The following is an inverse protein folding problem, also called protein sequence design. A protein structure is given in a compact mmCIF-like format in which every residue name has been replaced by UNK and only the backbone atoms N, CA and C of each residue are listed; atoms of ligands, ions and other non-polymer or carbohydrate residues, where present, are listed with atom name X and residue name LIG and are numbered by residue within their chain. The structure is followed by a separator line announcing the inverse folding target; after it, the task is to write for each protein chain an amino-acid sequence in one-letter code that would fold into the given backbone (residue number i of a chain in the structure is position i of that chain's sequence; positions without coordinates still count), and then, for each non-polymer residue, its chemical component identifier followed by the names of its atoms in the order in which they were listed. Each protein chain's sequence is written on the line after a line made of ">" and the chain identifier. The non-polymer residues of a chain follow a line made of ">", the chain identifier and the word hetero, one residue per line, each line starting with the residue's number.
data_IF_771973311935
#
_entry.id   IF_771973311935
#
_cell.length_a   1.000
_cell.length_b   1.000
_cell.length_c   1.000
_cell.angle_alpha   90.00
_cell.angle_beta   90.00
_cell.angle_gamma   90.00
#
_symmetry.space_group_name_H-M   'P 1'
#
loop_
_entity.id
_entity.type
_entity.pdbx_description
1 polymer ?
#
# COMPACT_ATOMS: atom_id res chain seq x y z
N UNK A 1 -11.67 -20.77 -18.18
CA UNK A 1 -11.42 -19.08 -17.19
C UNK A 1 -12.63 -18.52 -16.56
N UNK A 2 -12.46 -18.14 -15.26
CA UNK A 2 -13.54 -16.56 -14.66
C UNK A 2 -12.79 -15.62 -14.61
N UNK A 3 -13.89 -14.99 -14.50
CA UNK A 3 -13.23 -13.27 -14.68
C UNK A 3 -14.13 -13.02 -12.95
N UNK A 4 -13.51 -12.35 -12.32
CA UNK A 4 -13.80 -11.69 -11.07
C UNK A 4 -13.53 -10.28 -10.88
N UNK A 5 -14.83 -9.27 -10.98
CA UNK A 5 -15.04 -8.34 -10.83
C UNK A 5 -14.19 -7.82 -9.33
N UNK A 6 -13.93 -6.34 -9.34
CA UNK A 6 -13.55 -5.59 -7.91
C UNK A 6 -14.73 -6.44 -6.52
N UNK A 7 -16.27 -5.88 -7.54
CA UNK A 7 -16.78 -6.68 -6.39
C UNK A 7 -17.02 -7.77 -6.04
N UNK A 8 -17.06 -9.19 -7.28
CA UNK A 8 -16.46 -10.05 -7.11
C UNK A 8 -15.62 -10.69 -5.92
N UNK A 9 -14.82 -9.46 -5.46
CA UNK A 9 -12.84 -10.13 -5.14
C UNK A 9 -13.51 -9.39 -3.39
N UNK A 10 -14.45 -7.97 -3.44
CA UNK A 10 -14.36 -7.63 -2.11
C UNK A 10 -15.54 -8.30 -1.38
N UNK A 11 -16.67 -9.04 -2.10
CA UNK A 11 -17.84 -9.76 -1.08
C UNK A 11 -16.94 -11.10 -0.99
N UNK A 12 -16.02 -11.73 -1.05
CA UNK A 12 -15.05 -12.45 -0.63
C UNK A 12 -14.78 -13.17 0.52
N UNK A 13 -14.79 -11.67 1.55
CA UNK A 13 -14.77 -11.30 2.91
C UNK A 13 -13.68 -11.83 3.52
N UNK A 14 -12.41 -11.28 2.99
CA UNK A 14 -10.99 -11.98 2.79
C UNK A 14 -10.83 -10.96 3.62
N UNK A 15 -10.25 -11.55 4.89
CA UNK A 15 -9.77 -10.95 6.30
C UNK A 15 -8.38 -10.15 6.24
N UNK A 16 -8.12 -8.92 6.50
CA UNK A 16 -6.58 -8.61 7.52
C UNK A 16 -5.42 -10.48 7.79
N UNK A 17 -5.47 -10.67 8.58
CA UNK A 17 -5.39 -11.95 8.85
C UNK A 17 -5.07 -13.07 7.75
N UNK A 18 -5.76 -12.95 6.95
CA UNK A 18 -5.59 -14.16 5.90
C UNK A 18 -4.61 -13.69 4.99
N UNK A 19 -4.96 -12.01 4.76
CA UNK A 19 -4.04 -11.33 3.87
C UNK A 19 -2.39 -11.38 4.20
N UNK A 20 -2.33 -11.21 5.61
CA UNK A 20 -0.60 -11.32 6.41
C UNK A 20 -0.35 -12.61 6.61
N UNK A 21 -1.34 -13.26 6.91
CA UNK A 21 -0.94 -14.54 6.49
C UNK A 21 -0.57 -15.29 5.36
N UNK A 22 -0.91 -14.94 4.02
CA UNK A 22 -0.53 -15.07 2.81
C UNK A 22 0.56 -14.23 2.29
N UNK A 23 0.50 -13.29 2.59
CA UNK A 23 2.15 -12.29 2.42
C UNK A 23 2.97 -12.65 3.00
N UNK A 24 3.10 -13.41 4.37
CA UNK A 24 4.66 -13.87 5.49
C UNK A 24 4.49 -15.40 4.39
N UNK A 25 3.45 -16.22 4.15
CA UNK A 25 3.96 -17.70 3.61
C UNK A 25 4.60 -17.52 2.34
N UNK A 26 4.35 -16.47 1.20
CA UNK A 26 4.93 -15.98 0.14
C UNK A 26 6.39 -15.60 0.04
N UNK A 27 6.94 -14.54 1.14
CA UNK A 27 7.94 -14.45 1.54
C UNK A 27 8.91 -15.42 1.90
N UNK A 28 8.51 -16.03 2.82
CA UNK A 28 9.00 -17.62 3.13
C UNK A 28 9.39 -18.20 1.93
N UNK A 29 8.56 -18.51 1.42
CA UNK A 29 8.34 -19.22 -0.06
C UNK A 29 9.72 -18.77 -1.01
N UNK A 30 9.54 -17.49 -1.28
CA UNK A 30 10.55 -16.94 -1.73
C UNK A 30 11.73 -16.84 -1.27
N UNK A 31 12.58 -16.68 0.19
CA UNK A 31 13.61 -16.76 0.85
C UNK A 31 13.90 -18.97 0.54
N UNK A 32 12.80 -19.70 0.23
CA UNK A 32 13.49 -20.61 0.37
C UNK A 32 13.23 -21.50 -1.32
N UNK A 33 13.47 -20.36 -2.29
CA UNK A 33 13.31 -20.49 -3.67
C UNK A 33 11.57 -21.31 -4.46
N UNK A 34 10.92 -21.56 -3.27
CA UNK A 34 9.14 -21.97 -3.96
C UNK A 34 8.61 -20.77 -4.57
N UNK A 35 8.73 -19.24 -4.53
CA UNK A 35 8.27 -18.73 -4.83
C UNK A 35 9.05 -17.41 -5.81
N UNK A 36 8.73 -16.98 -6.89
CA UNK A 36 9.54 -16.26 -7.92
C UNK A 36 8.83 -14.75 -8.20
N UNK A 37 9.33 -13.67 -8.18
CA UNK A 37 8.99 -12.56 -8.69
C UNK A 37 10.21 -12.01 -9.89
N UNK A 38 9.84 -11.31 -11.52
CA UNK A 38 10.68 -11.08 -12.01
C UNK A 38 10.47 -8.99 -11.56
N UNK A 39 11.55 -8.88 -11.83
CA UNK A 39 12.11 -7.20 -12.24
C UNK A 39 10.92 -6.49 -12.68
N UNK A 40 10.36 -5.29 -12.49
CA UNK A 40 8.85 -4.63 -12.67
C UNK A 40 9.78 -3.61 -14.20
N UNK A 41 8.46 -4.29 -15.14
CA UNK A 41 9.11 -3.50 -16.52
C UNK A 41 7.68 -2.76 -16.81
N UNK A 42 8.45 -1.21 -17.76
CA UNK A 42 7.43 -0.53 -17.60
C UNK A 42 7.63 0.41 -18.60
N UNK A 43 6.35 0.96 -19.49
CA UNK A 43 6.59 1.64 -20.41
C UNK A 43 5.99 3.32 -19.87
N UNK A 44 6.79 4.40 -20.14
CA UNK A 44 6.36 5.75 -20.14
C UNK A 44 6.21 6.25 -21.54
N UNK A 45 4.93 7.65 -21.46
CA UNK A 45 4.81 8.22 -22.62
C UNK A 45 5.16 9.23 -21.85
N UNK A 46 5.07 10.19 -23.54
CA UNK A 46 5.21 11.67 -23.26
C UNK A 46 4.48 12.50 -21.79
N UNK A 47 3.30 12.18 -21.74
CA UNK A 47 2.35 12.68 -21.44
C UNK A 47 2.16 12.08 -19.96
N UNK A 48 3.04 11.32 -19.81
CA UNK A 48 3.02 10.93 -18.02
C UNK A 48 2.15 9.87 -18.04
N UNK A 49 1.67 9.15 -19.05
CA UNK A 49 0.87 7.96 -18.55
C UNK A 49 2.24 6.54 -18.47
N UNK A 50 1.93 5.53 -17.27
CA UNK A 50 2.62 4.95 -17.28
C UNK A 50 2.03 3.55 -17.32
N UNK A 51 2.77 2.39 -17.97
CA UNK A 51 1.72 1.43 -17.96
C UNK A 51 3.26 0.22 -17.03
N UNK A 52 3.20 -0.60 -16.49
CA UNK A 52 4.01 -1.40 -15.09
C UNK A 52 3.11 -2.91 -15.79
N UNK A 53 3.81 -3.79 -15.54
CA UNK A 53 3.97 -5.26 -15.81
C UNK A 53 4.82 -5.89 -14.52
N UNK A 54 4.31 -6.95 -13.82
CA UNK A 54 5.01 -7.58 -12.35
C UNK A 54 4.75 -9.13 -13.17
N UNK A 55 5.23 -9.81 -12.84
CA UNK A 55 5.57 -11.23 -13.05
C UNK A 55 5.81 -12.05 -11.85
N UNK A 56 4.68 -12.81 -11.30
CA UNK A 56 5.23 -13.63 -10.43
C UNK A 56 4.83 -15.70 -10.48
N UNK A 57 5.50 -16.34 -9.49
CA UNK A 57 5.11 -17.59 -10.23
C UNK A 57 5.54 -17.76 -8.42
N UNK A 58 4.25 -19.22 -8.13
CA UNK A 58 4.69 -19.97 -6.74
C UNK A 58 4.33 -21.40 -7.10
N UNK A 59 5.32 -22.54 -6.47
CA UNK A 59 4.60 -23.68 -6.59
C UNK A 59 3.72 -24.12 -5.55
N UNK A 60 3.33 -23.56 -4.56
CA UNK A 60 2.00 -23.39 -3.43
C UNK A 60 1.43 -22.34 -3.55
N UNK A 61 0.21 -22.34 -3.68
CA UNK A 61 -0.60 -22.96 -4.62
C UNK A 61 0.44 -22.64 -6.31
N UNK A 62 0.01 -23.54 -7.13
CA UNK A 62 1.20 -23.90 -8.23
C UNK A 62 0.49 -22.67 -9.26
N UNK A 63 0.38 -21.51 -9.30
CA UNK A 63 0.56 -20.63 -9.63
C UNK A 63 1.34 -19.25 -10.38
N UNK A 64 1.25 -19.23 -11.89
CA UNK A 64 1.61 -18.12 -12.33
C UNK A 64 0.93 -16.80 -12.37
N UNK A 65 1.39 -15.37 -11.81
CA UNK A 65 0.53 -14.11 -12.36
C UNK A 65 0.86 -13.37 -13.31
N UNK A 66 0.48 -12.45 -14.25
CA UNK A 66 0.80 -11.19 -15.02
C UNK A 66 -0.01 -10.54 -14.09
N UNK A 67 0.33 -9.20 -13.66
CA UNK A 67 -0.39 -7.81 -13.11
C UNK A 67 0.25 -6.52 -14.16
N UNK A 68 -1.09 -6.17 -15.27
CA UNK A 68 -0.43 -5.46 -15.84
C UNK A 68 -1.23 -3.97 -14.65
N UNK A 69 -1.05 -2.95 -14.84
CA UNK A 69 -0.98 -1.67 -13.80
C UNK A 69 -0.71 -0.25 -14.68
N UNK A 70 -1.62 0.74 -15.13
CA UNK A 70 -1.94 1.79 -15.64
C UNK A 70 -1.76 2.80 -14.53
N UNK A 71 -1.22 3.67 -14.92
CA UNK A 71 -1.15 5.05 -14.13
C UNK A 71 -1.66 5.78 -15.39
N UNK A 72 -2.64 6.83 -15.05
CA UNK A 72 -2.57 8.06 -15.60
C UNK A 72 -3.28 9.02 -14.92
N UNK A 73 -2.15 9.90 -14.84
CA UNK A 73 -2.37 10.99 -13.93
C UNK A 73 -3.67 12.46 -14.68
N UNK A 74 -4.54 11.75 -15.68
CA UNK A 74 -5.33 12.96 -16.21
C UNK A 74 -6.88 12.52 -15.31
N UNK A 75 -6.73 11.59 -14.90
CA UNK A 75 -8.02 10.48 -14.75
C UNK A 75 -8.54 11.16 -13.75
N UNK A 76 -8.19 11.45 -12.66
CA UNK A 76 -8.63 11.89 -11.29
C UNK A 76 -9.92 13.62 -12.22
N UNK A 77 -9.03 14.23 -12.81
CA UNK A 77 -9.71 15.38 -13.75
C UNK A 77 -11.52 14.51 -14.33
N UNK A 78 -11.19 13.47 -14.40
CA UNK A 78 -12.50 12.69 -15.32
C UNK A 78 -13.42 12.07 -14.06
N UNK A 79 -13.26 12.28 -13.16
CA UNK A 79 -13.69 11.10 -11.82
C UNK A 79 -13.69 9.81 -12.34
N UNK A 80 -12.42 9.43 -12.88
CA UNK A 80 -11.49 8.34 -12.76
C UNK A 80 -10.75 7.25 -12.44
N UNK A 81 -10.36 6.60 -11.43
CA UNK A 81 -9.24 6.42 -10.71
C UNK A 81 -8.12 6.22 -11.60
N UNK A 82 -6.76 7.10 -10.60
CA UNK A 82 -5.51 6.79 -11.62
C UNK A 82 -5.06 5.81 -12.06
N UNK A 83 -5.48 5.19 -10.80
CA UNK A 83 -4.51 3.44 -10.99
C UNK A 83 -5.63 2.96 -11.19
N UNK A 84 -5.25 2.04 -12.29
CA UNK A 84 -6.07 1.31 -13.14
C UNK A 84 -5.28 -0.43 -13.59
N UNK A 85 -5.44 -1.42 -12.61
CA UNK A 85 -4.83 -2.92 -13.11
C UNK A 85 -5.88 -4.45 -12.76
N UNK A 86 -5.09 -5.02 -14.05
CA UNK A 86 -5.15 -6.48 -14.04
C UNK A 86 -4.29 -7.13 -13.78
N UNK A 87 -5.21 -8.48 -13.50
CA UNK A 87 -4.18 -9.54 -13.23
C UNK A 87 -4.81 -10.25 -13.92
N UNK A 88 -3.75 -11.52 -14.81
CA UNK A 88 -4.20 -12.78 -15.49
C UNK A 88 -3.45 -13.78 -14.62
N UNK A 89 -4.18 -14.66 -14.21
CA UNK A 89 -4.11 -16.04 -13.37
C UNK A 89 -4.04 -17.14 -14.23
N UNK A 90 -2.88 -17.83 -14.09
CA UNK A 90 -2.18 -19.06 -14.95
C UNK A 90 -1.72 -20.05 -13.80
N UNK A 91 -2.81 -21.70 -14.46
CA UNK A 91 -2.26 -22.50 -13.36
C UNK A 91 -0.81 -23.14 -14.11
N UNK A 92 0.36 -23.09 -13.24
CA UNK A 92 1.40 -23.36 -13.56
C UNK A 92 1.88 -24.88 -14.37
N UNK A 93 0.79 -25.33 -13.89
CA UNK A 93 1.38 -27.43 -14.20
C UNK A 93 0.82 -27.78 -15.40
N UNK A 94 -0.30 -26.57 -15.90
CA UNK A 94 -1.02 -26.94 -17.44
C UNK A 94 -0.88 -25.98 -18.24
N UNK A 95 -0.25 -24.84 -17.89
CA UNK A 95 -0.43 -23.19 -18.48
C UNK A 95 -1.34 -22.68 -18.61
N UNK A 96 -2.76 -23.25 -18.27
CA UNK A 96 -3.93 -22.74 -18.30
C UNK A 96 -4.27 -21.66 -17.72
N UNK A 97 -4.67 -20.43 -18.70
CA UNK A 97 -5.43 -19.19 -18.22
C UNK A 97 -6.79 -19.59 -17.02
N UNK A 98 -6.64 -19.41 -15.65
CA UNK A 98 -8.01 -20.04 -14.96
C UNK A 98 -8.54 -18.82 -14.66
N UNK A 99 -8.26 -17.58 -14.18
CA UNK A 99 -9.12 -16.44 -13.68
C UNK A 99 -8.05 -15.13 -14.88
N UNK A 100 -9.37 -14.10 -14.71
CA UNK A 100 -9.26 -12.58 -15.13
C UNK A 100 -9.39 -12.10 -13.86
N UNK A 101 -8.62 -10.94 -13.23
CA UNK A 101 -9.13 -10.38 -12.08
C UNK A 101 -9.28 -8.83 -11.88
N UNK A 102 -9.76 -7.98 -11.72
CA UNK A 102 -9.68 -7.26 -11.00
C UNK A 102 -8.60 -6.78 -10.13
N UNK A 103 -7.44 -5.50 -10.73
CA UNK A 103 -5.99 -6.05 -10.27
C UNK A 103 -6.36 -4.48 -9.32
N UNK A 104 -6.94 -3.54 -9.13
CA UNK A 104 -7.59 -2.29 -8.04
C UNK A 104 -7.80 -2.68 -6.68
N UNK A 105 -8.46 -3.51 -6.31
CA UNK A 105 -8.57 -4.46 -5.11
C UNK A 105 -7.51 -4.70 -3.97
N UNK A 106 -6.70 -6.09 -5.81
CA UNK A 106 -5.84 -7.04 -5.32
C UNK A 106 -4.57 -5.89 -4.48
N UNK A 107 -4.41 -4.64 -5.83
CA UNK A 107 -3.40 -3.87 -5.18
C UNK A 107 -3.07 -2.68 -4.18
N UNK A 108 -4.84 -2.78 -3.96
CA UNK A 108 -5.10 -1.84 -2.81
C UNK A 108 -4.28 -2.73 -1.20
N UNK A 109 -5.49 -4.05 -1.48
CA UNK A 109 -5.41 -4.75 0.05
C UNK A 109 -3.61 -5.91 -0.10
N UNK A 110 -3.20 -5.94 -1.09
CA UNK A 110 -1.89 -6.67 -0.96
C UNK A 110 -1.10 -5.74 -0.42
N UNK A 111 -1.22 -4.20 -0.88
CA UNK A 111 -0.40 -3.43 -0.07
C UNK A 111 -0.10 -2.55 1.23
N UNK A 112 -1.36 -3.01 1.77
CA UNK A 112 -1.69 -2.59 3.20
C UNK A 112 -1.09 -4.01 4.24
N UNK A 113 -1.46 -4.99 3.34
CA UNK A 113 -1.49 -6.54 3.79
C UNK A 113 0.21 -6.76 4.04
N UNK A 114 1.23 -6.26 3.28
CA UNK A 114 2.48 -6.04 3.70
C UNK A 114 2.66 -5.28 4.38
N UNK A 115 2.51 -4.02 4.78
CA UNK A 115 2.95 -2.89 5.45
C UNK A 115 2.46 -3.28 6.87
N UNK A 116 0.81 -3.98 7.07
CA UNK A 116 0.59 -4.94 8.12
C UNK A 116 1.42 -5.87 8.66
N UNK A 117 2.15 -6.63 8.02
CA UNK A 117 3.01 -7.83 8.06
C UNK A 117 3.95 -7.18 8.58
N UNK A 118 4.60 -6.53 8.11
CA UNK A 118 6.04 -5.26 8.79
C UNK A 118 5.62 -5.04 10.24
N UNK A 119 4.15 -4.19 10.35
CA UNK A 119 3.96 -3.80 11.91
C UNK A 119 3.55 -4.98 12.51
N UNK A 120 2.84 -5.95 12.10
CA UNK A 120 3.09 -6.61 13.15
C UNK A 120 4.28 -7.24 13.56
N UNK A 121 4.82 -7.06 13.11
CA UNK A 121 6.85 -7.69 13.60
C UNK A 121 7.52 -6.50 14.11
N UNK A 122 7.55 -5.33 14.20
CA UNK A 122 8.05 -4.20 13.98
C UNK A 122 7.44 -3.11 15.25
N UNK A 123 6.22 -2.91 14.85
CA UNK A 123 5.36 -1.53 15.80
C UNK A 123 4.82 -2.44 17.36
N UNK A 124 4.67 -1.42 18.12
CA UNK A 124 4.50 -1.31 19.01
C UNK A 124 3.44 -1.78 19.15
N UNK A 125 2.70 -2.74 20.03
CA UNK A 125 1.37 -3.28 20.00
C UNK A 125 0.29 -2.73 20.53
N UNK A 126 1.17 -1.70 21.48
CA UNK A 126 -0.26 -0.47 22.04
C UNK A 126 -0.17 0.27 21.31
N UNK A 127 -0.04 0.17 20.08
CA UNK A 127 0.15 1.84 19.17
C UNK A 127 -1.68 1.95 19.00
N UNK A 128 -1.67 3.38 19.43
CA UNK A 128 -3.12 3.68 18.95
C UNK A 128 -3.44 5.06 18.18
N UNK A 129 -2.38 5.60 18.28
CA UNK A 129 -2.58 7.17 16.72
C UNK A 129 -2.13 6.71 15.86
N UNK A 130 -2.54 6.55 14.72
CA UNK A 130 -2.53 6.83 12.99
C UNK A 130 -2.07 7.63 12.52
N UNK A 131 -1.45 8.49 11.31
CA UNK A 131 -0.73 8.98 10.70
C UNK A 131 -1.43 8.72 9.31
N UNK A 132 -1.72 9.42 8.59
CA UNK A 132 -2.12 8.95 7.35
C UNK A 132 -1.92 10.23 6.35
N UNK A 133 -0.49 10.12 5.77
CA UNK A 133 -0.03 11.51 4.76
C UNK A 133 -0.33 10.58 3.43
N UNK A 134 -1.65 11.63 2.59
CA UNK A 134 -2.04 10.72 1.24
C UNK A 134 -3.44 10.37 1.76
N UNK A 135 -4.69 10.45 0.95
CA UNK A 135 -5.07 10.31 1.66
C UNK A 135 -6.40 9.47 0.73
N UNK A 136 -5.89 8.57 0.14
CA UNK A 136 -6.39 7.72 -1.23
C UNK A 136 -6.81 6.43 -0.97
N UNK A 137 -6.80 5.79 -1.88
CA UNK A 137 -6.83 4.14 -1.53
C UNK A 137 -6.33 3.28 -1.18
N UNK A 138 -5.01 3.94 -0.77
CA UNK A 138 -3.97 3.23 0.17
C UNK A 138 -3.93 3.90 1.14
N UNK A 139 -4.82 4.74 1.98
CA UNK A 139 -5.00 5.24 3.06
C UNK A 139 -5.83 4.72 3.63
N UNK A 140 -6.84 4.40 2.82
CA UNK A 140 -8.38 3.64 3.11
C UNK A 140 -7.65 2.33 3.81
N UNK A 141 -6.92 1.63 2.68
CA UNK A 141 -6.76 0.19 2.93
C UNK A 141 -5.83 -0.28 3.83
N UNK A 142 -4.82 0.92 4.16
CA UNK A 142 -4.07 0.72 5.42
C UNK A 142 -5.04 1.28 6.58
N UNK A 143 -5.52 2.11 7.01
CA UNK A 143 -6.76 1.91 8.19
C UNK A 143 -7.26 1.23 8.20
N UNK A 144 -7.91 0.42 7.54
CA UNK A 144 -8.41 -0.89 7.50
C UNK A 144 -7.65 -2.18 8.40
N UNK A 145 -6.29 -2.46 7.73
CA UNK A 145 -5.19 -3.36 8.01
C UNK A 145 -5.27 -2.96 9.24
N UNK A 146 -4.66 -1.78 9.63
CA UNK A 146 -4.11 -1.40 10.87
C UNK A 146 -5.14 -1.06 12.08
N UNK A 147 -6.50 -1.40 11.62
CA UNK A 147 -7.45 -1.18 12.59
C UNK A 147 -7.88 -2.48 13.50
N UNK A 148 -7.50 -3.24 12.19
CA UNK A 148 -7.58 -4.57 12.52
C UNK A 148 -6.27 -5.20 13.34
N UNK A 149 -5.36 -5.00 13.45
CA UNK A 149 -4.14 -5.68 14.10
C UNK A 149 -3.61 -4.52 15.60
N UNK A 150 -4.05 -3.18 15.60
CA UNK A 150 -3.65 -2.09 16.52
C UNK A 150 -5.07 -1.65 16.87
N UNK A 151 -5.03 -1.36 18.84
CA UNK A 151 -5.42 -1.04 19.44
C UNK A 151 -6.29 0.88 18.85
N UNK A 152 -6.29 1.14 18.02
CA UNK A 152 -5.98 2.35 17.35
C UNK A 152 -7.34 3.04 17.99
N UNK A 153 -6.67 3.98 18.66
CA UNK A 153 -8.25 5.48 18.99
C UNK A 153 -7.88 6.53 17.90
N UNK A 154 -7.16 6.85 17.46
CA UNK A 154 -6.94 8.41 16.60
C UNK A 154 -6.79 8.47 15.84
N UNK A 155 -7.16 8.39 13.94
CA UNK A 155 -6.76 8.81 12.82
C UNK A 155 -6.19 10.21 12.77
N UNK A 156 -4.75 10.50 12.08
CA UNK A 156 -4.38 11.98 11.87
C UNK A 156 -3.96 11.75 10.35
N UNK A 157 -5.06 12.60 9.33
CA UNK A 157 -5.54 12.73 8.06
C UNK A 157 -4.83 14.08 7.68
N UNK A 158 -3.90 14.08 6.91
CA UNK A 158 -3.24 15.01 6.00
C UNK A 158 -3.04 14.52 4.68
N UNK A 159 -4.04 15.61 3.82
CA UNK A 159 -3.75 15.52 2.16
C UNK A 159 -4.12 16.74 1.79
N UNK A 160 -4.06 16.97 0.14
CA UNK A 160 -3.76 18.16 -0.40
C UNK A 160 -5.15 18.43 -0.61
N UNK A 161 -6.35 17.21 -1.05
CA UNK A 161 -7.73 17.09 -1.87
C UNK A 161 -8.60 17.10 -0.69
N UNK A 162 -9.45 17.72 -0.05
CA UNK A 162 -10.60 17.99 0.85
C UNK A 162 -11.31 16.61 0.87
N UNK A 163 -11.91 16.79 -0.14
CA UNK A 163 -12.65 15.38 -0.39
C UNK A 163 -12.76 13.91 -0.56
N UNK A 164 -11.20 13.88 -0.91
CA UNK A 164 -10.29 12.46 -0.06
C UNK A 164 -9.87 12.50 1.04
N UNK A 165 -9.66 13.14 2.13
CA UNK A 165 -9.09 13.88 3.45
C UNK A 165 -10.56 13.36 3.97
N UNK A 166 -11.23 14.27 3.59
CA UNK A 166 -13.05 14.08 4.40
C UNK A 166 -13.51 12.76 3.87
N UNK A 167 -13.29 12.02 3.15
CA UNK A 167 -14.17 10.76 3.03
C UNK A 167 -13.01 9.13 3.92
N UNK A 168 -12.05 10.06 4.09
CA UNK A 168 -10.71 8.97 5.11
C UNK A 168 -11.40 9.28 6.57
N UNK A 169 -11.63 10.72 6.43
CA UNK A 169 -11.97 11.08 8.23
C UNK A 169 -13.16 10.24 8.77
N UNK A 170 -14.33 10.34 7.26
CA UNK A 170 -15.46 9.49 7.77
C UNK A 170 -15.66 8.37 8.11
N UNK A 171 -14.67 7.65 7.00
CA UNK A 171 -14.66 6.08 7.31
C UNK A 171 -13.49 5.46 8.95
N UNK A 172 -12.55 6.65 9.41
CA UNK A 172 -12.22 6.06 10.14
C UNK A 172 -13.08 6.70 11.20
N UNK A 173 -13.77 7.73 11.33
CA UNK A 173 -15.22 7.58 12.29
C UNK A 173 -15.98 6.39 12.93
N UNK A 174 -16.66 6.45 11.43
CA UNK A 174 -17.21 5.02 11.33
C UNK A 174 -16.48 3.72 12.13
N UNK A 175 -15.45 3.91 12.28
CA UNK A 175 -14.72 2.44 12.84
C UNK A 175 -14.75 2.70 14.93
N UNK A 176 -15.40 4.01 14.59
CA UNK A 176 -15.08 4.68 16.36
C UNK A 176 -13.73 5.00 16.80
N UNK A 177 -13.25 5.56 15.90
CA UNK A 177 -11.95 6.33 16.45
C UNK A 177 -11.82 7.53 15.98
N UNK A 178 -11.45 8.41 17.25
CA UNK A 178 -11.38 9.75 17.12
C UNK A 178 -10.56 10.67 15.23
N UNK A 179 -11.22 11.64 14.82
CA UNK A 179 -10.13 11.75 13.41
C UNK A 179 -10.07 13.72 13.92
N UNK A 180 -8.47 13.74 13.41
CA UNK A 180 -8.00 15.19 13.52
C UNK A 180 -7.49 15.36 12.07
N UNK A 181 -8.45 16.13 10.85
CA UNK A 181 -7.97 16.56 9.82
C UNK A 181 -6.94 17.44 9.88
N UNK A 182 -5.80 17.30 9.75
CA UNK A 182 -4.66 18.18 9.90
C UNK A 182 -4.36 18.95 8.79
N UNK A 183 -3.95 20.46 9.20
CA UNK A 183 -3.53 21.43 8.19
C UNK A 183 -2.18 21.06 7.41
N UNK A 184 -1.05 20.54 8.12
CA UNK A 184 0.04 20.36 8.27
C UNK A 184 0.71 19.20 8.26
N UNK A 185 1.59 18.43 7.64
CA UNK A 185 2.01 17.25 7.34
C UNK A 185 2.69 17.11 9.00
N UNK A 186 3.44 18.11 9.67
CA UNK A 186 4.43 18.55 10.93
C UNK A 186 3.13 17.64 11.95
N UNK A 187 2.29 18.39 12.36
CA UNK A 187 1.06 18.17 12.54
C UNK A 187 -0.27 16.59 12.83
N UNK A 188 0.07 15.83 11.04
CA UNK A 188 -0.33 14.92 11.27
C UNK A 188 1.16 13.75 11.53
N UNK A 189 1.95 14.14 11.57
CA UNK A 189 3.03 12.69 12.20
C UNK A 189 3.74 13.33 13.56
N UNK A 190 3.57 14.66 13.88
CA UNK A 190 4.06 14.42 15.42
C UNK A 190 3.50 13.71 16.27
N UNK A 191 4.07 12.89 17.18
CA UNK A 191 3.38 11.87 18.27
C UNK A 191 2.92 10.48 17.77
N UNK A 192 2.74 10.93 16.51
CA UNK A 192 2.03 9.21 15.99
C UNK A 192 2.96 7.86 16.33
N UNK A 193 1.84 6.93 16.56
CA UNK A 193 2.80 5.69 16.68
C UNK A 193 3.00 4.69 15.61
N UNK A 194 2.22 5.15 14.60
CA UNK A 194 2.16 4.79 13.58
C UNK A 194 2.17 5.91 11.88
N UNK A 195 2.51 5.60 11.12
CA UNK A 195 2.64 6.57 10.28
C UNK A 195 2.68 5.88 9.02
N UNK A 196 1.69 6.28 7.89
CA UNK A 196 2.23 5.79 6.67
C UNK A 196 1.66 7.21 5.56
N UNK A 197 2.46 6.56 4.69
CA UNK A 197 2.81 7.54 3.53
C UNK A 197 2.00 6.84 2.54
N UNK A 198 1.38 7.25 1.43
CA UNK A 198 1.02 7.19 0.19
C UNK A 198 0.90 8.44 -0.77
N UNK A 199 1.40 9.01 -1.12
CA UNK A 199 1.33 10.63 -2.12
C UNK A 199 1.40 9.65 -3.44
N UNK A 200 0.86 10.58 -4.39
CA UNK A 200 1.02 10.39 -6.03
C UNK A 200 2.49 10.01 -6.09
N UNK A 201 3.19 9.11 -7.22
CA UNK A 201 3.93 9.78 -7.75
C UNK A 201 3.78 10.37 -8.87
N UNK A 202 4.58 11.53 -8.41
CA UNK A 202 4.77 12.48 -9.69
C UNK A 202 6.33 12.85 -9.97
N UNK A 203 6.83 13.30 -11.30
CA UNK A 203 7.66 13.60 -11.37
C UNK A 203 8.77 14.52 -10.31
N UNK A 204 8.00 15.43 -10.01
CA UNK A 204 8.92 16.27 -9.47
C UNK A 204 8.13 16.53 -7.94
N UNK A 205 8.41 15.80 -6.92
CA UNK A 205 8.05 16.06 -5.64
C UNK A 205 9.39 16.73 -4.84
N UNK A 206 8.83 18.00 -4.05
CA UNK A 206 9.63 18.61 -3.38
C UNK A 206 9.76 17.96 -1.99
N UNK A 207 10.50 17.50 -1.64
CA UNK A 207 10.42 16.45 0.29
C UNK A 207 9.94 17.66 1.09
N UNK A 208 8.40 17.19 1.64
CA UNK A 208 8.19 18.15 2.59
C UNK A 208 7.76 17.60 4.29
N UNK A 209 8.32 15.98 4.01
CA UNK A 209 8.34 15.24 5.34
C UNK A 209 9.50 15.45 6.07
N UNK A 210 9.59 15.77 7.35
CA UNK A 210 11.17 15.19 8.05
C UNK A 210 11.07 14.68 8.94
N UNK A 211 11.89 13.67 9.18
CA UNK A 211 12.53 12.48 10.16
C UNK A 211 12.38 13.04 11.89
N UNK A 212 12.52 14.28 12.10
CA UNK A 212 12.78 14.98 12.73
C UNK A 212 11.56 15.30 13.66
N UNK A 213 10.44 15.37 12.97
CA UNK A 213 9.24 15.30 13.62
C UNK A 213 8.20 14.15 14.48
N UNK A 214 9.29 13.06 14.03
CA UNK A 214 8.66 11.57 14.43
C UNK A 214 9.34 11.38 16.18
N UNK A 215 8.30 10.82 16.80
CA UNK A 215 8.84 10.36 18.09
C UNK A 215 9.21 8.99 18.00
N UNK A 216 10.48 8.92 19.01
CA UNK A 216 11.16 7.35 19.18
C UNK A 216 10.40 5.92 19.16
N UNK A 217 10.67 5.35 18.30
CA UNK A 217 9.98 4.29 18.77
C UNK A 217 8.15 4.36 17.39
N UNK A 218 8.41 4.58 16.61
CA UNK A 218 7.50 5.18 15.37
C UNK A 218 7.87 3.87 14.77
N UNK A 219 6.34 3.40 13.95
CA UNK A 219 6.53 2.55 12.85
C UNK A 219 6.17 3.59 11.48
N UNK A 220 7.03 3.44 10.59
CA UNK A 220 6.51 4.23 9.24
C UNK A 220 6.62 3.22 7.86
N UNK A 221 5.45 3.21 7.34
CA UNK A 221 5.30 2.63 5.98
C UNK A 221 4.96 3.70 4.78
N UNK A 222 6.22 3.49 4.10
CA UNK A 222 6.10 4.37 3.12
C UNK A 222 5.53 3.27 1.75
N UNK A 223 4.58 3.69 1.13
CA UNK A 223 4.77 2.94 -0.30
C UNK A 223 4.19 4.01 -1.62
N UNK A 224 5.08 5.18 -1.25
CA UNK A 224 5.65 6.54 -2.68
C UNK A 224 6.96 6.48 -2.42
N UNK A 225 7.89 5.58 -2.53
CA UNK A 225 9.23 5.43 -2.34
C UNK A 225 9.70 6.62 -1.76
N UNK A 226 9.25 6.73 -0.03
CA UNK A 226 10.18 7.73 0.50
C UNK A 226 10.04 8.72 -0.29
N UNK A 227 9.51 8.88 -1.29
CA UNK A 227 9.75 10.68 -1.69
C UNK A 227 9.47 12.11 -1.03
N UNK A 228 7.94 11.91 -0.48
CA UNK A 228 8.24 13.09 0.65
C UNK A 228 9.14 13.29 1.28
N UNK A 229 9.63 12.49 1.70
CA UNK A 229 10.76 12.90 3.14
C UNK A 229 11.74 12.91 2.69
N UNK A 230 12.42 14.05 3.43
CA UNK A 230 13.87 14.36 3.33
C UNK A 230 14.59 13.38 3.40
N UNK A 231 15.73 13.26 2.51
CA UNK A 231 16.69 11.92 2.43
C UNK A 231 17.27 12.20 4.04
N UNK A 232 18.11 13.19 4.05
CA UNK A 232 18.91 13.97 5.47
C UNK A 232 18.16 13.07 6.21
N UNK A 233 16.68 13.74 6.91
CA UNK A 233 16.37 13.01 8.13
C UNK A 233 15.83 11.74 8.16
N UNK A 234 15.94 10.98 7.32
CA UNK A 234 15.87 9.37 7.49
C UNK A 234 17.00 8.66 8.21
N UNK A 235 17.67 9.05 8.85
CA UNK A 235 19.15 8.70 9.50
C UNK A 235 18.44 8.70 11.15
N UNK A 236 17.10 8.93 11.09
CA UNK A 236 16.67 8.59 12.88
C UNK A 236 15.74 7.40 12.92
N UNK A 237 15.99 6.30 11.38
CA UNK A 237 15.52 4.90 11.85
C UNK A 237 16.58 4.11 12.04
N UNK A 238 16.20 3.76 13.28
CA UNK A 238 17.42 2.30 13.64
C UNK A 238 17.34 1.15 12.02
N UNK A 239 15.99 0.64 12.12
CA UNK A 239 15.88 -0.24 10.94
C UNK A 239 15.78 0.17 9.95
N UNK A 240 15.66 0.11 8.51
CA UNK A 240 15.31 0.14 7.32
C UNK A 240 14.65 -0.69 6.74
N UNK A 241 13.71 -1.61 6.50
CA UNK A 241 13.09 -2.60 5.49
C UNK A 241 12.64 -2.49 4.53
N UNK A 242 13.49 -3.01 3.22
CA UNK A 242 12.54 -2.85 1.69
C UNK A 242 12.16 -4.44 1.39
N UNK A 243 10.74 -4.02 0.60
CA UNK A 243 10.40 -5.50 0.06
C UNK A 243 11.41 -6.51 -1.29
N UNK A 244 12.43 -5.26 -1.66
CA UNK A 244 13.09 -5.85 -2.90
C UNK A 244 14.69 -5.22 -3.17
N UNK A 245 15.25 -5.62 -3.02
CA UNK A 245 16.44 -5.11 -3.02
C UNK A 245 16.85 -4.22 -4.36
N UNK A 246 16.56 -5.82 -5.49
CA UNK A 246 16.80 -5.45 -6.79
C UNK A 246 16.36 -4.41 -7.34
N UNK A 247 14.71 -4.23 -6.66
CA UNK A 247 14.21 -2.68 -7.27
C UNK A 247 14.48 -1.55 -6.88
N UNK A 248 15.03 -1.51 -5.54
CA UNK A 248 15.67 -0.29 -5.12
C UNK A 248 16.77 0.24 -5.38
N UNK A 249 17.84 -0.43 -6.04
CA UNK A 249 19.17 -0.20 -6.30
C UNK A 249 18.93 0.52 -7.91
#
# INVERSE_FOLDING_TARGET
>A
MRYLSENDLASLGITTAEVVACMERLILAQAQGRAWIAPKTNVATADDRYLMATLAAADDPPFMAVKALLINPANPQMNRNAINASITLMDSTTGRTVALLDGNWVTAVRTAGASALVAKHMANADSSVLALVGCGVQARSHLQAFSDLFPLRQVRAFGRGAKNRDALCELAGSLGMEVVACDGAEDAVSGADLVVTSIPLVPKIEPFLDGDWLKPGVFLSSTDLALPWKRGSMAVFDRIIIDDRQQEA
#
